data_IF_549502635796
#
_entry.id   IF_549502635796
#
_cell.length_a   1.000
_cell.length_b   1.000
_cell.length_c   1.000
_cell.angle_alpha   90.00
_cell.angle_beta   90.00
_cell.angle_gamma   90.00
#
_symmetry.space_group_name_H-M   'P 1'
#
loop_
_entity.id
_entity.type
_entity.pdbx_description
1 polymer ?
#
# COMPACT_ATOMS: atom_id res chain seq x y z
N UNK A 1 -78.79 3.95 2.43
CA UNK A 1 -77.65 3.30 3.05
C UNK A 1 -77.25 2.71 1.40
N UNK A 2 -76.20 3.11 1.58
CA UNK A 2 -75.23 2.93 0.06
C UNK A 2 -73.66 2.39 1.13
N UNK A 3 -73.36 1.23 0.42
CA UNK A 3 -72.17 0.28 1.20
C UNK A 3 -70.22 0.87 0.06
N UNK A 4 -69.70 1.94 1.14
CA UNK A 4 -68.08 2.19 0.66
C UNK A 4 -67.51 0.69 0.39
N UNK A 5 -67.55 0.19 0.00
CA UNK A 5 -66.67 -1.17 0.02
C UNK A 5 -65.64 -0.44 -1.37
N UNK A 6 -64.90 0.44 -0.79
CA UNK A 6 -63.92 0.35 -1.98
C UNK A 6 -62.43 -0.24 -1.53
N UNK A 7 -62.57 -1.52 -1.98
CA UNK A 7 -61.38 -1.89 -1.93
C UNK A 7 -59.95 -1.51 -2.17
N UNK A 8 -59.21 -1.34 -1.20
CA UNK A 8 -57.75 -0.79 -1.68
C UNK A 8 -56.91 -1.79 -2.60
N UNK A 9 -56.95 -1.20 -4.03
CA UNK A 9 -55.60 -2.30 -4.57
C UNK A 9 -54.01 -1.48 -3.78
N UNK A 10 -53.89 -3.00 -3.16
CA UNK A 10 -52.61 -3.36 -2.89
C UNK A 10 -51.36 -3.02 -4.00
N UNK A 11 -50.37 -2.10 -4.50
CA UNK A 11 -49.82 -1.91 -5.32
C UNK A 11 -49.20 -3.42 -5.56
N UNK A 12 -48.85 -3.38 -6.86
CA UNK A 12 -48.18 -4.91 -7.19
C UNK A 12 -47.25 -4.60 -6.74
N UNK A 13 -46.53 -5.85 -6.38
CA UNK A 13 -44.76 -6.07 -5.67
C UNK A 13 -43.79 -5.59 -6.68
N UNK A 14 -44.23 -5.79 -8.10
CA UNK A 14 -43.35 -5.51 -9.38
C UNK A 14 -42.90 -4.25 -8.96
N UNK A 15 -43.12 -2.90 -8.51
CA UNK A 15 -42.47 -1.45 -8.73
C UNK A 15 -41.97 -1.02 -7.57
N UNK A 16 -41.46 -2.16 -6.80
CA UNK A 16 -40.01 -1.72 -5.83
C UNK A 16 -38.81 -1.93 -6.50
N UNK A 17 -38.12 -0.81 -6.72
CA UNK A 17 -36.72 -0.97 -7.22
C UNK A 17 -35.81 -1.85 -6.12
N UNK A 18 -35.63 -2.88 -6.71
CA UNK A 18 -35.13 -4.09 -5.91
C UNK A 18 -34.03 -3.95 -5.12
N UNK A 19 -33.89 -4.00 -3.51
CA UNK A 19 -32.46 -4.07 -3.26
C UNK A 19 -32.24 -5.65 -3.17
N UNK A 20 -30.64 -5.66 -4.40
CA UNK A 20 -30.97 -6.79 -5.01
C UNK A 20 -30.44 -7.94 -4.24
N UNK A 21 -30.76 -8.01 -3.29
CA UNK A 21 -31.06 -9.29 -2.39
C UNK A 21 -32.07 -9.26 -1.28
N UNK A 22 -33.05 -10.27 -1.52
CA UNK A 22 -34.06 -10.12 -0.59
C UNK A 22 -33.53 -11.55 1.06
N UNK A 23 -33.63 -10.68 1.76
CA UNK A 23 -32.98 -11.43 3.03
C UNK A 23 -33.48 -12.55 3.57
N UNK A 24 -33.39 -13.62 3.12
CA UNK A 24 -34.51 -14.59 3.81
C UNK A 24 -34.48 -14.80 5.52
N UNK A 25 -35.53 -15.91 5.75
CA UNK A 25 -36.09 -15.30 7.43
C UNK A 25 -34.52 -16.02 8.04
N UNK A 26 -33.50 -17.00 7.30
CA UNK A 26 -32.40 -17.59 7.84
C UNK A 26 -31.61 -16.60 7.87
N UNK A 27 -31.66 -16.04 7.19
CA UNK A 27 -30.18 -14.54 7.11
C UNK A 27 -30.90 -13.72 8.11
N UNK A 28 -31.66 -13.21 8.40
CA UNK A 28 -32.47 -11.97 9.32
C UNK A 28 -32.16 -13.10 10.51
N UNK A 29 -32.69 -14.53 10.85
CA UNK A 29 -32.15 -14.83 12.18
C UNK A 29 -30.59 -14.65 12.57
N UNK A 30 -29.52 -15.44 12.01
CA UNK A 30 -28.62 -15.16 11.44
C UNK A 30 -28.13 -13.51 11.89
N UNK A 31 -28.71 -12.52 11.50
CA UNK A 31 -28.32 -11.04 11.63
C UNK A 31 -28.53 -10.55 12.74
N UNK A 32 -29.73 -11.56 13.14
CA UNK A 32 -30.05 -11.14 14.81
C UNK A 32 -28.93 -11.48 15.77
N UNK A 33 -28.65 -13.15 15.80
CA UNK A 33 -28.04 -13.91 16.43
C UNK A 33 -26.39 -12.80 16.61
N UNK A 34 -26.11 -12.36 15.96
CA UNK A 34 -24.72 -11.60 15.48
C UNK A 34 -24.51 -10.24 15.90
N UNK A 35 -26.18 -9.27 16.19
CA UNK A 35 -26.42 -8.32 16.83
C UNK A 35 -26.20 -8.73 17.99
N UNK A 36 -27.03 -9.54 18.62
CA UNK A 36 -27.29 -9.97 20.26
C UNK A 36 -26.00 -9.83 20.57
N UNK A 37 -25.32 -11.13 19.88
CA UNK A 37 -23.91 -11.12 20.73
C UNK A 37 -23.02 -9.99 20.61
N UNK A 38 -22.79 -9.07 19.57
CA UNK A 38 -22.12 -7.73 19.81
C UNK A 38 -22.91 -6.66 20.66
N UNK A 39 -23.87 -6.89 21.00
CA UNK A 39 -24.24 -6.12 21.46
C UNK A 39 -24.59 -6.44 23.09
N UNK A 40 -24.24 -7.74 23.80
CA UNK A 40 -23.89 -8.18 25.14
C UNK A 40 -22.54 -8.25 25.32
N UNK A 41 -21.76 -8.27 24.06
CA UNK A 41 -20.03 -7.76 24.44
C UNK A 41 -19.76 -6.29 24.69
N UNK A 42 -20.25 -5.75 24.05
CA UNK A 42 -20.39 -4.13 24.41
C UNK A 42 -20.51 -3.74 25.70
N UNK A 43 -22.13 -4.14 25.90
CA UNK A 43 -22.31 -4.59 27.32
C UNK A 43 -21.14 -4.61 28.43
N UNK A 44 -20.95 -5.83 28.47
CA UNK A 44 -19.46 -6.59 29.25
C UNK A 44 -18.43 -5.02 29.26
N UNK A 45 -18.07 -5.24 28.40
CA UNK A 45 -16.90 -4.02 28.07
C UNK A 45 -17.46 -2.61 28.74
N UNK A 46 -18.34 -2.58 28.45
CA UNK A 46 -18.56 -1.01 29.10
C UNK A 46 -18.46 -1.24 30.71
N UNK A 47 -19.06 -2.24 31.34
CA UNK A 47 -19.22 -2.51 32.37
C UNK A 47 -17.66 -2.40 33.06
N UNK A 48 -16.57 -3.43 32.71
CA UNK A 48 -15.32 -3.62 33.18
C UNK A 48 -14.73 -2.05 32.55
N UNK A 49 -14.95 -1.61 31.94
CA UNK A 49 -14.42 -0.29 31.74
C UNK A 49 -15.17 0.89 33.21
N UNK A 50 -16.31 0.93 33.21
CA UNK A 50 -16.85 1.44 34.83
C UNK A 50 -16.24 1.11 36.01
N UNK A 51 -16.14 -0.15 36.20
CA UNK A 51 -15.25 -0.89 37.60
C UNK A 51 -14.05 -0.69 37.11
N UNK A 52 -12.87 -0.41 36.50
CA UNK A 52 -11.81 0.17 36.72
C UNK A 52 -11.32 1.11 37.23
N UNK A 53 -10.40 1.49 38.43
CA UNK A 53 -10.16 2.00 39.35
C UNK A 53 -9.33 3.02 38.27
N UNK A 54 -7.95 2.90 37.62
CA UNK A 54 -7.72 3.99 36.62
C UNK A 54 -6.42 3.92 37.55
N UNK A 55 -5.85 3.31 38.36
CA UNK A 55 -4.83 3.11 39.30
C UNK A 55 -4.03 1.44 39.18
N UNK A 56 -4.47 1.04 38.06
CA UNK A 56 -4.45 -0.72 37.80
C UNK A 56 -2.47 -0.11 37.05
N UNK A 57 -1.61 -0.84 37.27
CA UNK A 57 -0.37 -1.16 36.52
C UNK A 57 -0.25 -2.25 36.08
N UNK A 58 0.19 -2.99 35.03
CA UNK A 58 0.00 -3.63 33.87
C UNK A 58 1.91 -3.61 33.51
N UNK A 59 2.70 -4.79 33.76
CA UNK A 59 3.73 -4.83 33.19
C UNK A 59 3.82 -4.24 31.07
N UNK A 60 3.14 -4.61 31.11
CA UNK A 60 2.64 -5.35 29.35
C UNK A 60 2.79 -3.08 28.95
N UNK A 61 2.12 -2.29 29.79
CA UNK A 61 2.43 -0.70 29.23
C UNK A 61 3.02 0.24 28.93
N UNK A 62 4.54 -0.90 29.35
CA UNK A 62 5.76 -0.54 29.06
C UNK A 62 5.61 -0.51 27.45
N UNK A 63 5.31 -2.07 27.38
CA UNK A 63 5.34 -2.02 25.70
C UNK A 63 4.57 -1.48 24.90
N UNK A 64 3.56 -0.79 25.08
CA UNK A 64 2.60 0.06 24.59
C UNK A 64 2.59 1.31 24.60
N UNK A 65 2.03 2.17 23.59
CA UNK A 65 2.01 3.37 23.82
C UNK A 65 0.45 3.75 23.05
N UNK A 66 0.16 5.02 23.85
CA UNK A 66 -1.27 5.43 23.14
C UNK A 66 -0.86 6.81 22.33
N UNK A 67 -1.74 6.34 21.12
CA UNK A 67 -1.66 7.18 19.53
C UNK A 67 -3.18 7.42 19.31
N UNK A 68 -3.72 8.87 19.60
CA UNK A 68 -4.95 8.94 18.89
C UNK A 68 -5.88 8.00 19.38
N UNK A 69 -5.88 7.57 21.14
CA UNK A 69 -6.79 7.18 21.61
C UNK A 69 -6.76 5.61 21.32
N UNK A 70 -5.74 5.21 20.64
CA UNK A 70 -5.37 3.52 20.70
C UNK A 70 -4.33 3.46 20.73
N UNK A 71 -4.32 2.04 21.64
CA UNK A 71 -3.14 1.27 21.73
C UNK A 71 -2.21 0.71 21.03
N UNK A 72 -1.08 1.20 20.47
CA UNK A 72 -0.15 1.02 19.54
C UNK A 72 1.25 -0.04 20.44
N UNK A 73 2.27 -0.66 19.68
CA UNK A 73 2.85 -1.71 20.07
C UNK A 73 4.33 -0.67 19.79
N UNK A 74 4.96 -0.51 21.10
CA UNK A 74 6.59 -0.49 20.73
C UNK A 74 7.08 -1.31 20.40
N UNK A 75 7.62 -1.24 18.62
CA UNK A 75 8.28 -1.63 17.77
C UNK A 75 9.85 -1.50 18.77
N UNK A 76 10.75 -2.05 18.67
CA UNK A 76 12.04 -1.47 19.42
C UNK A 76 12.59 -1.36 17.93
N UNK A 77 13.50 -0.45 17.46
CA UNK A 77 14.09 0.13 16.12
C UNK A 77 15.55 -0.66 16.31
N UNK A 78 16.03 -2.35 15.56
CA UNK A 78 16.76 -2.84 15.34
C UNK A 78 17.42 -1.99 14.54
N UNK A 79 19.17 -1.34 14.90
CA UNK A 79 19.87 -0.68 13.84
C UNK A 79 20.54 -1.57 12.85
N UNK A 80 20.55 -2.91 13.74
CA UNK A 80 21.48 -4.05 12.39
C UNK A 80 20.46 -4.64 11.59
N UNK A 81 19.15 -4.82 11.91
CA UNK A 81 17.72 -4.93 10.38
C UNK A 81 17.90 -3.89 9.99
N UNK A 82 18.07 -2.80 10.14
CA UNK A 82 18.03 -1.35 9.04
C UNK A 82 19.03 -1.56 8.49
N UNK A 83 20.21 -1.40 8.81
CA UNK A 83 21.72 -1.74 7.92
C UNK A 83 21.70 -2.33 6.97
N UNK A 84 21.03 -3.81 7.55
CA UNK A 84 21.12 -5.14 6.46
C UNK A 84 20.19 -4.81 5.47
N UNK A 85 18.98 -4.18 5.86
CA UNK A 85 18.49 -3.82 4.81
C UNK A 85 18.35 -2.38 3.80
N UNK A 86 19.04 -1.88 4.50
CA UNK A 86 20.05 -0.65 2.99
C UNK A 86 21.11 -1.24 2.12
N UNK A 87 21.74 -2.36 3.01
CA UNK A 87 22.31 -2.97 2.13
C UNK A 87 21.83 -4.00 0.97
N UNK A 88 20.71 -4.86 1.64
CA UNK A 88 19.96 -5.25 0.23
C UNK A 88 19.66 -4.86 -0.95
N UNK A 89 19.24 -2.81 -0.39
CA UNK A 89 18.65 -2.35 -1.28
C UNK A 89 20.09 -1.62 -2.39
N UNK A 90 21.09 -1.36 -1.89
CA UNK A 90 22.08 -1.42 -2.44
C UNK A 90 22.49 -2.42 -3.27
N UNK A 91 22.10 -3.51 -3.42
CA UNK A 91 22.83 -5.01 -4.35
C UNK A 91 21.83 -4.50 -5.42
N UNK A 92 20.07 -4.56 -5.00
CA UNK A 92 18.96 -4.23 -6.22
C UNK A 92 18.87 -3.20 -7.02
N UNK A 93 19.79 -2.12 -6.58
CA UNK A 93 19.82 -0.72 -7.27
C UNK A 93 20.98 -1.03 -7.83
N UNK A 94 21.75 -1.63 -7.52
CA UNK A 94 23.28 -1.74 -8.61
C UNK A 94 22.31 -3.22 -9.73
N UNK A 95 21.88 -4.28 -9.39
CA UNK A 95 21.46 -4.71 -10.14
C UNK A 95 19.86 -4.47 -11.46
N UNK A 96 19.20 -3.43 -10.59
CA UNK A 96 18.42 -2.65 -11.61
C UNK A 96 18.91 -1.92 -12.98
N UNK A 97 20.31 -1.13 -12.03
CA UNK A 97 20.99 -0.34 -12.95
C UNK A 97 21.79 -0.83 -13.97
N UNK A 98 21.85 -2.10 -13.86
CA UNK A 98 22.59 -3.00 -14.80
C UNK A 98 21.87 -3.45 -15.71
N UNK A 99 20.90 -3.91 -15.06
CA UNK A 99 19.63 -4.21 -16.32
C UNK A 99 19.12 -3.02 -17.19
N UNK A 100 18.81 -1.79 -16.59
CA UNK A 100 19.00 -0.24 -17.45
C UNK A 100 19.63 -0.04 -18.49
N UNK A 101 21.53 -0.27 -18.20
CA UNK A 101 22.34 -0.35 -19.08
C UNK A 101 22.21 -0.88 -20.15
N UNK A 102 22.01 -2.44 -19.96
CA UNK A 102 22.04 -3.46 -21.06
C UNK A 102 20.64 -3.31 -22.02
N UNK A 103 19.70 -2.41 -21.33
CA UNK A 103 18.32 -1.98 -22.18
C UNK A 103 18.38 -0.73 -23.13
N UNK A 104 19.33 0.00 -22.57
CA UNK A 104 19.69 1.14 -23.44
C UNK A 104 20.67 1.11 -24.97
N UNK A 105 20.42 1.85 -25.92
CA UNK A 105 20.70 1.16 -27.34
C UNK A 105 21.65 1.79 -27.00
N UNK A 106 23.06 0.91 -27.45
CA UNK A 106 24.48 1.35 -27.51
C UNK A 106 24.73 2.12 -29.34
N UNK A 107 24.93 3.21 -29.10
CA UNK A 107 25.22 3.58 -30.60
C UNK A 107 26.67 3.11 -30.63
N UNK A 108 26.29 2.28 -32.08
CA UNK A 108 28.13 2.01 -32.79
C UNK A 108 28.16 3.12 -33.23
N UNK A 109 30.02 3.61 -33.41
CA UNK A 109 30.17 4.42 -34.62
C UNK A 109 29.67 4.23 -35.82
N UNK A 110 29.42 5.54 -36.82
CA UNK A 110 29.52 4.99 -38.11
C UNK A 110 30.41 4.44 -38.65
N UNK A 111 31.03 3.29 -39.60
CA UNK A 111 31.59 3.58 -40.39
C UNK A 111 31.71 4.75 -41.24
N UNK A 112 32.59 5.58 -41.64
CA UNK A 112 33.03 6.31 -42.88
C UNK A 112 33.15 5.33 -43.56
N UNK A 113 32.53 6.02 -44.67
CA UNK A 113 32.78 5.16 -46.06
C UNK A 113 33.25 6.58 -47.19
N UNK A 114 34.41 6.61 -47.65
CA UNK A 114 34.90 7.38 -48.73
C UNK A 114 34.27 7.14 -50.09
N UNK A 115 33.03 7.44 -51.06
CA UNK A 115 32.71 7.49 -52.08
C UNK A 115 33.49 8.66 -53.01
N UNK A 116 34.03 7.92 -53.97
CA UNK A 116 34.65 8.67 -55.09
C UNK A 116 33.86 10.34 -55.52
N UNK A 117 32.33 9.83 -55.17
CA UNK A 117 31.64 10.73 -55.72
C UNK A 117 31.51 12.36 -55.31
N UNK A 118 31.33 13.30 -56.32
CA UNK A 118 30.95 14.85 -55.66
C UNK A 118 30.15 15.42 -54.86
N UNK A 119 29.19 14.40 -54.17
CA UNK A 119 28.46 14.57 -53.24
C UNK A 119 28.50 13.95 -51.68
N UNK A 120 28.96 15.02 -51.06
CA UNK A 120 30.17 14.68 -50.09
C UNK A 120 29.42 13.05 -49.05
N UNK A 121 29.89 12.68 -48.56
CA UNK A 121 30.25 11.88 -47.54
C UNK A 121 29.21 11.42 -46.29
N UNK A 122 28.23 10.62 -46.98
CA UNK A 122 27.60 10.57 -45.94
C UNK A 122 27.46 9.20 -44.89
N UNK A 123 27.37 10.23 -43.75
CA UNK A 123 27.93 8.98 -42.40
C UNK A 123 26.40 8.80 -41.83
N UNK A 124 25.97 7.38 -42.14
CA UNK A 124 24.77 6.89 -41.19
C UNK A 124 25.37 5.72 -39.73
N UNK A 125 25.01 6.58 -38.69
CA UNK A 125 25.00 5.77 -37.59
C UNK A 125 23.77 4.80 -37.60
N UNK A 126 24.27 3.87 -37.55
CA UNK A 126 22.92 2.78 -37.42
C UNK A 126 22.43 2.54 -35.99
N UNK A 127 21.39 2.71 -35.51
CA UNK A 127 21.24 2.03 -34.07
C UNK A 127 20.76 0.37 -34.27
N UNK A 128 21.07 -0.28 -33.63
CA UNK A 128 21.15 -1.45 -33.14
C UNK A 128 19.66 -2.39 -32.43
N UNK A 129 18.94 -1.23 -32.13
CA UNK A 129 18.16 -1.81 -30.90
C UNK A 129 17.17 -0.88 -31.34
N UNK A 130 16.00 -0.89 -31.12
CA UNK A 130 14.70 0.38 -30.63
C UNK A 130 14.87 0.01 -29.03
N UNK A 131 14.77 1.36 -28.73
CA UNK A 131 14.71 1.19 -26.96
C UNK A 131 13.46 0.84 -26.57
N UNK A 132 12.52 -0.40 -25.56
CA UNK A 132 11.34 -0.80 -25.57
C UNK A 132 11.21 0.10 -24.20
N UNK A 133 10.55 1.34 -24.47
CA UNK A 133 10.11 2.31 -24.16
C UNK A 133 9.18 2.47 -22.32
N UNK A 134 8.55 1.33 -22.61
CA UNK A 134 7.78 0.80 -21.82
C UNK A 134 8.84 0.14 -20.28
N UNK A 135 9.53 -1.20 -21.23
CA UNK A 135 10.69 -1.66 -19.76
C UNK A 135 11.51 -0.65 -19.35
N UNK A 136 12.24 0.53 -20.28
CA UNK A 136 12.83 1.64 -19.28
C UNK A 136 12.27 2.67 -18.31
N UNK A 137 10.66 2.41 -18.50
CA UNK A 137 9.73 3.48 -17.70
C UNK A 137 9.93 2.64 -16.34
N UNK A 138 8.99 1.36 -16.49
CA UNK A 138 8.94 0.35 -15.26
C UNK A 138 10.67 0.51 -14.68
N UNK A 139 11.75 0.40 -15.20
CA UNK A 139 12.78 0.56 -14.19
C UNK A 139 13.44 1.20 -13.65
N UNK A 140 13.15 2.76 -14.52
CA UNK A 140 13.68 4.20 -13.71
C UNK A 140 12.61 4.22 -12.44
N UNK A 141 10.90 3.64 -12.61
CA UNK A 141 10.36 3.91 -11.32
C UNK A 141 10.15 2.80 -10.24
N UNK A 142 10.99 1.99 -10.69
CA UNK A 142 11.43 0.66 -9.78
C UNK A 142 12.71 1.37 -9.19
N UNK A 143 13.47 1.98 -9.95
CA UNK A 143 14.83 2.47 -9.05
C UNK A 143 14.46 3.73 -8.39
N UNK A 144 13.50 4.43 -8.70
CA UNK A 144 12.86 5.66 -8.23
C UNK A 144 12.55 5.27 -6.78
N UNK A 145 11.60 4.56 -6.56
CA UNK A 145 11.01 3.86 -5.55
C UNK A 145 12.55 2.98 -4.40
N UNK A 146 13.16 2.45 -4.64
CA UNK A 146 14.28 1.85 -4.03
C UNK A 146 15.42 2.55 -3.48
N UNK A 147 15.32 3.95 -4.34
CA UNK A 147 16.16 5.17 -3.78
C UNK A 147 15.30 5.90 -2.36
N UNK A 148 14.15 6.38 -2.69
CA UNK A 148 13.14 6.97 -1.81
C UNK A 148 13.40 5.79 -0.50
N UNK A 149 13.06 5.01 -0.70
CA UNK A 149 13.33 3.70 0.36
C UNK A 149 13.88 3.73 0.94
N UNK A 150 15.53 3.37 0.57
CA UNK A 150 16.73 3.61 1.37
C UNK A 150 16.85 4.90 1.95
N UNK A 151 16.47 6.34 1.17
CA UNK A 151 16.30 7.60 2.05
C UNK A 151 15.50 7.42 3.15
N UNK A 152 14.62 6.78 3.18
CA UNK A 152 13.80 6.79 4.42
C UNK A 152 14.74 6.01 5.68
N UNK A 153 14.83 5.01 5.10
CA UNK A 153 15.87 4.15 6.11
C UNK A 153 16.74 4.93 6.43
N UNK A 154 17.67 5.44 5.65
CA UNK A 154 19.16 5.92 6.56
C UNK A 154 18.29 7.45 6.95
N UNK A 155 17.68 7.91 6.74
CA UNK A 155 16.98 9.02 7.67
C UNK A 155 16.79 8.68 9.46
N UNK A 156 16.20 7.13 8.94
CA UNK A 156 15.90 6.73 10.50
C UNK A 156 17.05 6.03 11.32
N UNK A 157 17.81 5.90 10.65
CA UNK A 157 19.24 5.56 11.23
C UNK A 157 19.74 6.58 11.76
N UNK A 158 19.82 7.74 10.95
CA UNK A 158 20.42 9.01 11.30
C UNK A 158 19.80 9.57 12.96
N UNK A 159 18.60 9.56 12.78
CA UNK A 159 17.69 10.48 13.53
C UNK A 159 17.95 9.23 15.40
N UNK A 160 17.92 7.75 14.83
CA UNK A 160 17.93 7.14 16.14
C UNK A 160 19.89 7.38 17.10
N UNK A 161 20.70 7.61 15.71
CA UNK A 161 22.18 7.86 15.91
C UNK A 161 21.98 8.88 17.02
N UNK A 162 21.11 10.32 16.53
CA UNK A 162 21.09 11.43 17.12
C UNK A 162 20.38 11.45 18.83
N UNK A 163 19.36 10.60 18.76
CA UNK A 163 18.97 10.40 19.85
C UNK A 163 19.64 9.76 21.02
N UNK A 164 20.59 8.70 20.30
CA UNK A 164 22.16 7.78 20.92
C UNK A 164 23.07 8.68 21.80
N UNK A 165 23.42 9.80 20.91
CA UNK A 165 24.51 10.64 21.39
C UNK A 165 23.75 12.22 22.02
N UNK A 166 22.81 12.34 22.57
CA UNK A 166 22.40 13.51 23.06
C UNK A 166 22.07 12.49 24.49
N UNK A 167 21.80 11.45 24.71
CA UNK A 167 21.83 10.82 26.08
C UNK A 167 23.14 10.62 26.61
#
# INVERSE_FOLDING_TARGET
MKSLKTARKFDSAEKRVQPENLESKHDAIKRLKLKKERTSKIKELKEEIHFKTGNEYFFKMNSLRQENDKLVRISKFDMAESKRRVISLNFEIIRMEKKLRKTMPVLKPAKIVFEDCPQGVKVECRQELKPDKERLATYRDYLAKLYKTKQQIEKMIENTKKQRGQR
#
